data_IF_736698039970
#
_entry.id   IF_736698039970
#
_cell.length_a   1.000
_cell.length_b   1.000
_cell.length_c   1.000
_cell.angle_alpha   90.00
_cell.angle_beta   90.00
_cell.angle_gamma   90.00
#
_symmetry.space_group_name_H-M   'P 1'
#
loop_
_entity.id
_entity.type
_entity.pdbx_description
1 polymer ?
#
# COMPACT_ATOMS: atom_id res chain seq x y z
N UNK A 1 -24.03 16.63 -0.64
CA UNK A 1 -22.77 15.54 -0.08
C UNK A 1 -23.41 14.79 -1.06
N UNK A 2 -23.04 13.79 -2.30
CA UNK A 2 -23.89 13.20 -3.13
C UNK A 2 -23.61 12.06 -2.93
N UNK A 3 -24.38 10.92 -3.29
CA UNK A 3 -23.74 9.30 -3.36
C UNK A 3 -23.21 8.61 -4.05
N UNK A 4 -22.22 9.77 -4.90
CA UNK A 4 -21.32 9.57 -5.60
C UNK A 4 -20.08 8.81 -4.77
N UNK A 5 -19.56 10.15 -3.88
CA UNK A 5 -18.11 9.31 -3.28
C UNK A 5 -17.48 8.23 -2.32
N UNK A 6 -19.48 7.99 -1.88
CA UNK A 6 -19.01 6.50 -1.48
C UNK A 6 -18.88 5.14 -2.16
N UNK A 7 -19.23 5.30 -2.97
CA UNK A 7 -19.28 4.16 -4.43
C UNK A 7 -17.97 4.39 -4.72
N UNK A 8 -16.82 5.80 -4.79
CA UNK A 8 -15.78 5.64 -5.73
C UNK A 8 -14.69 5.37 -4.53
N UNK A 9 -14.97 5.23 -2.62
CA UNK A 9 -14.29 4.63 -2.08
C UNK A 9 -13.91 3.43 -2.08
N UNK A 10 -15.49 2.93 -2.81
CA UNK A 10 -15.45 1.51 -2.16
C UNK A 10 -14.44 0.43 -3.51
N UNK A 11 -15.21 1.15 -4.72
CA UNK A 11 -14.43 0.81 -5.89
C UNK A 11 -12.67 0.61 -5.82
N UNK A 12 -12.26 2.27 -5.14
CA UNK A 12 -10.86 2.08 -4.72
C UNK A 12 -10.61 0.86 -3.98
N UNK A 13 -11.50 0.76 -2.61
CA UNK A 13 -10.52 0.09 -1.44
C UNK A 13 -10.61 -1.82 -1.71
N UNK A 14 -11.64 -2.12 -2.32
CA UNK A 14 -11.61 -3.39 -3.75
C UNK A 14 -10.67 -3.67 -4.53
N UNK A 15 -10.07 -2.36 -5.09
CA UNK A 15 -9.08 -2.24 -6.59
C UNK A 15 -7.83 -2.91 -5.06
N UNK A 16 -7.29 -2.17 -4.37
CA UNK A 16 -6.37 -2.11 -3.26
C UNK A 16 -6.59 -3.24 -2.27
N UNK A 17 -7.67 -3.77 -2.02
CA UNK A 17 -7.90 -5.65 -1.68
C UNK A 17 -6.85 -6.38 -2.74
N UNK A 18 -7.35 -6.40 -3.61
CA UNK A 18 -7.00 -6.99 -4.63
C UNK A 18 -5.63 -7.17 -4.79
N UNK A 19 -4.64 -5.69 -4.70
CA UNK A 19 -3.56 -5.32 -4.91
C UNK A 19 -2.67 -6.70 -3.58
N UNK A 20 -3.74 -6.11 -2.11
CA UNK A 20 -2.94 -6.76 -1.21
C UNK A 20 -3.46 -8.25 -0.90
N UNK A 21 -4.54 -8.66 -2.10
CA UNK A 21 -4.11 -10.19 -2.03
C UNK A 21 -3.37 -11.10 -2.45
N UNK A 22 -2.54 -10.14 -3.10
CA UNK A 22 -1.41 -10.69 -4.23
C UNK A 22 -0.17 -10.33 -3.75
N UNK A 23 0.18 -9.26 -2.70
CA UNK A 23 1.37 -9.02 -1.80
C UNK A 23 1.12 -10.04 -1.08
N UNK A 24 0.10 -10.28 -0.54
CA UNK A 24 0.36 -11.98 0.74
C UNK A 24 0.30 -12.87 -0.04
N UNK A 25 0.29 -13.31 -1.14
CA UNK A 25 0.62 -14.27 -2.04
C UNK A 25 2.27 -14.37 -2.33
N UNK A 26 2.44 -13.33 -2.83
CA UNK A 26 4.15 -13.01 -2.94
C UNK A 26 5.20 -13.26 -2.09
N UNK A 27 5.83 -14.33 -1.97
CA UNK A 27 6.71 -14.55 -0.99
C UNK A 27 7.69 -13.78 -0.95
N UNK A 28 7.90 -12.91 -1.65
CA UNK A 28 8.76 -11.70 -1.53
C UNK A 28 8.13 -10.37 -0.81
N UNK A 29 7.07 -10.27 -0.76
CA UNK A 29 5.96 -9.11 -0.16
C UNK A 29 5.44 -9.91 1.05
N UNK A 30 5.34 -10.89 1.09
CA UNK A 30 4.49 -11.76 2.58
C UNK A 30 5.54 -11.07 3.54
N UNK A 31 6.93 -11.08 3.70
CA UNK A 31 7.99 -11.11 4.71
C UNK A 31 7.79 -9.79 5.45
N UNK A 32 6.85 -8.79 4.21
CA UNK A 32 6.90 -7.41 4.66
C UNK A 32 5.52 -6.99 6.27
N UNK A 33 4.70 -8.26 6.15
CA UNK A 33 3.83 -8.04 6.45
C UNK A 33 3.75 -9.29 8.26
N UNK A 34 4.15 -8.55 9.60
CA UNK A 34 4.27 -8.61 10.50
C UNK A 34 2.91 -9.26 11.02
N UNK A 35 2.82 -10.31 10.95
CA UNK A 35 1.47 -11.26 11.18
C UNK A 35 1.11 -11.68 13.14
N UNK A 36 2.05 -11.05 13.80
CA UNK A 36 2.11 -11.24 15.05
C UNK A 36 1.67 -9.26 15.66
N UNK A 37 1.91 -8.57 14.94
CA UNK A 37 1.56 -7.16 15.05
C UNK A 37 -0.24 -6.86 14.17
N UNK A 38 -0.86 -6.83 15.13
CA UNK A 38 -2.53 -5.81 14.69
C UNK A 38 -2.37 -5.29 13.61
N UNK A 39 -1.94 -4.54 13.76
CA UNK A 39 -2.01 -3.56 12.55
C UNK A 39 -1.71 -4.03 11.22
N UNK A 40 -0.91 -4.91 11.31
CA UNK A 40 -0.25 -5.40 9.97
C UNK A 40 -0.79 -6.58 9.83
N UNK A 41 -0.97 -7.72 10.70
CA UNK A 41 -2.43 -8.68 10.46
C UNK A 41 -3.89 -8.57 10.26
N UNK A 42 -3.62 -7.51 9.45
CA UNK A 42 -4.69 -7.23 9.12
C UNK A 42 -5.65 -7.45 7.78
N UNK A 43 -6.73 -8.22 7.13
CA UNK A 43 -7.15 -8.49 5.80
C UNK A 43 -6.68 -7.58 4.49
N UNK A 44 -6.71 -8.03 3.15
CA UNK A 44 -6.56 -7.53 2.37
C UNK A 44 -7.59 -6.43 2.11
N UNK A 45 -8.67 -6.78 2.50
CA UNK A 45 -9.80 -5.29 2.60
C UNK A 45 -9.34 -4.42 3.67
N UNK A 46 -9.21 -4.58 4.68
CA UNK A 46 -8.85 -3.62 5.58
C UNK A 46 -7.45 -2.29 5.25
N UNK A 47 -6.58 -3.59 4.32
CA UNK A 47 -5.23 -2.87 4.15
C UNK A 47 -5.98 -1.93 2.86
N UNK A 48 -6.43 -2.36 1.82
CA UNK A 48 -7.19 -1.77 0.77
C UNK A 48 -7.26 -0.56 1.21
N UNK A 49 -8.88 -0.84 1.82
CA UNK A 49 -9.87 0.25 2.75
C UNK A 49 -8.55 1.52 3.27
N UNK A 50 -7.49 1.46 3.89
CA UNK A 50 -6.80 2.26 4.43
C UNK A 50 -5.95 2.67 3.48
N UNK A 51 -5.53 2.43 2.24
CA UNK A 51 -4.70 2.81 0.89
C UNK A 51 -5.70 3.83 0.17
N UNK A 52 -7.02 3.14 -0.11
CA UNK A 52 -7.83 4.01 -0.82
C UNK A 52 -8.43 5.62 0.34
N UNK A 53 -8.40 4.96 1.44
CA UNK A 53 -8.65 6.32 2.08
C UNK A 53 -7.46 7.34 2.06
N UNK A 54 -6.25 6.81 2.42
CA UNK A 54 -5.23 7.63 2.13
C UNK A 54 -5.43 8.41 0.32
N UNK A 55 -5.40 7.88 -0.01
CA UNK A 55 -5.63 8.74 -1.42
C UNK A 55 -7.03 9.09 -1.67
N UNK A 56 -7.94 9.02 -1.08
CA UNK A 56 -8.79 10.01 -1.30
C UNK A 56 -8.89 11.36 -0.52
N UNK A 57 -7.92 11.26 0.63
CA UNK A 57 -8.03 12.29 1.68
C UNK A 57 -6.30 12.62 0.35
N UNK A 58 -5.72 12.70 -0.04
CA UNK A 58 -4.55 12.95 -1.07
C UNK A 58 -5.10 13.84 -2.21
N UNK A 59 -6.17 13.27 -3.01
CA UNK A 59 -6.64 13.96 -4.32
C UNK A 59 -7.93 14.76 -4.36
N UNK A 60 -8.26 14.47 -3.02
CA UNK A 60 -10.13 15.27 -2.88
C UNK A 60 -10.31 16.14 -1.74
N UNK A 61 -9.03 15.71 -0.96
CA UNK A 61 -8.85 16.73 0.45
C UNK A 61 -10.35 16.10 0.76
N UNK A 62 -10.73 14.76 1.29
CA UNK A 62 -11.03 14.30 2.26
C UNK A 62 -10.97 13.97 3.59
N UNK A 63 -12.16 13.55 4.69
CA UNK A 63 -11.27 12.95 6.24
C UNK A 63 -11.37 11.45 5.97
N UNK A 64 -11.32 10.48 4.95
CA UNK A 64 -11.58 9.28 4.85
C UNK A 64 -10.43 8.56 6.13
N UNK A 65 -9.67 8.71 5.64
CA UNK A 65 -8.55 7.81 7.01
C UNK A 65 -8.97 8.03 7.90
N UNK A 66 -9.22 9.77 8.65
CA UNK A 66 -9.62 9.79 9.75
C UNK A 66 -10.84 9.28 10.41
N UNK A 67 -11.82 8.79 9.31
CA UNK A 67 -13.49 8.41 9.61
C UNK A 67 -13.23 7.11 9.87
N UNK A 68 -11.85 6.52 9.69
CA UNK A 68 -11.54 4.84 10.12
C UNK A 68 -11.34 4.79 11.40
N UNK A 69 -11.04 5.85 12.12
CA UNK A 69 -10.72 5.69 13.74
C UNK A 69 -9.51 5.83 14.04
N UNK A 70 -8.17 5.91 12.47
CA UNK A 70 -6.80 5.96 12.92
C UNK A 70 -6.25 7.43 12.88
N UNK A 71 -7.13 8.47 12.76
CA UNK A 71 -5.96 9.97 13.17
C UNK A 71 -5.36 10.50 11.64
N UNK A 72 -4.34 10.74 11.60
CA UNK A 72 -3.31 11.29 10.81
C UNK A 72 -2.62 9.83 9.70
N UNK A 73 -3.01 9.96 8.51
CA UNK A 73 -2.76 8.90 7.41
C UNK A 73 -1.11 9.25 7.06
N UNK A 74 -0.47 10.26 6.97
CA UNK A 74 0.61 10.54 7.38
C UNK A 74 1.64 9.93 8.04
N UNK A 75 1.24 9.76 9.71
CA UNK A 75 2.14 9.74 10.35
C UNK A 75 1.68 8.27 10.47
N UNK A 76 0.78 7.52 10.18
CA UNK A 76 0.41 6.17 9.85
C UNK A 76 1.29 5.18 9.07
N UNK A 77 1.38 5.92 7.98
CA UNK A 77 1.93 5.36 6.85
C UNK A 77 3.77 5.19 6.62
N UNK A 78 4.25 6.17 7.83
CA UNK A 78 5.53 6.23 7.97
C UNK A 78 5.85 5.22 9.40
N UNK A 79 5.34 4.59 10.32
CA UNK A 79 4.82 4.03 11.19
C UNK A 79 5.02 2.45 11.07
N UNK A 80 3.96 2.52 9.28
CA UNK A 80 3.84 1.05 9.15
C UNK A 80 4.79 0.72 8.06
N UNK A 81 5.52 1.76 7.51
CA UNK A 81 6.45 1.19 6.42
C UNK A 81 8.14 0.95 7.40
N UNK A 82 7.79 1.68 8.52
CA UNK A 82 8.98 1.23 9.84
C UNK A 82 9.05 0.26 10.12
N UNK A 83 8.11 -0.59 10.15
CA UNK A 83 7.80 -1.58 10.70
C UNK A 83 7.55 -3.07 9.78
N UNK A 84 6.97 -2.54 8.47
CA UNK A 84 7.59 -3.28 7.45
C UNK A 84 9.47 -3.55 6.93
N UNK A 85 10.16 -2.19 6.87
CA UNK A 85 10.89 -2.39 7.37
C UNK A 85 12.16 -3.38 7.87
N UNK A 86 11.47 -3.50 9.43
CA UNK A 86 12.02 -3.90 10.69
C UNK A 86 11.08 -5.46 10.97
N UNK A 87 10.13 -6.12 9.93
CA UNK A 87 9.38 -7.21 9.76
C UNK A 87 10.56 -8.30 10.49
N UNK A 88 10.14 -9.09 11.55
CA UNK A 88 11.22 -10.39 11.55
C UNK A 88 11.04 -11.72 11.22
N UNK A 89 10.13 -11.47 10.19
CA UNK A 89 9.70 -12.77 8.87
C UNK A 89 10.44 -12.29 7.83
N UNK A 90 11.19 -11.25 7.49
CA UNK A 90 12.35 -10.85 6.50
C UNK A 90 13.69 -11.72 6.68
N UNK A 91 14.23 -12.01 5.58
CA UNK A 91 15.87 -12.25 6.37
C UNK A 91 16.59 -11.64 6.60
N UNK A 92 17.21 -11.94 7.70
CA UNK A 92 18.67 -10.90 8.05
C UNK A 92 19.35 -10.28 6.89
N UNK A 93 19.14 -9.11 6.95
CA UNK A 93 19.69 -8.55 5.91
C UNK A 93 21.04 -7.65 5.77
N UNK A 94 21.70 -8.64 6.70
CA UNK A 94 23.22 -8.42 7.24
C UNK A 94 23.19 -6.99 8.55
N UNK A 95 24.36 -6.70 8.84
CA UNK A 95 24.76 -5.01 9.21
C UNK A 95 24.18 -3.85 8.70
N UNK A 96 23.26 -3.83 8.92
CA UNK A 96 22.56 -2.07 8.18
C UNK A 96 21.14 -1.93 8.22
N UNK A 97 20.81 -0.74 8.58
CA UNK A 97 19.38 0.08 8.21
C UNK A 97 18.55 -0.82 7.49
N UNK A 98 17.60 -1.12 8.25
CA UNK A 98 16.46 -1.89 7.12
C UNK A 98 15.77 -1.35 5.96
N UNK A 99 16.14 -2.07 4.84
CA UNK A 99 16.03 -1.24 3.72
C UNK A 99 14.98 -1.88 2.85
N UNK A 100 13.82 -1.77 2.14
CA UNK A 100 13.43 -2.25 0.82
C UNK A 100 14.10 -2.75 -0.49
N UNK A 101 14.13 -3.83 -0.84
CA UNK A 101 15.32 -3.85 -2.07
C UNK A 101 14.36 -3.40 -3.60
N UNK A 102 15.08 -3.16 -5.01
CA UNK A 102 14.36 -3.00 -5.93
C UNK A 102 13.09 -4.05 -6.18
N UNK A 103 13.48 -4.82 -6.48
CA UNK A 103 12.69 -5.66 -6.56
C UNK A 103 11.06 -6.10 -5.84
N UNK A 104 11.38 -5.31 -4.26
CA UNK A 104 10.12 -4.74 -3.40
C UNK A 104 9.28 -3.73 -4.02
N UNK A 105 10.19 -3.31 -4.29
CA UNK A 105 9.91 -2.15 -4.87
C UNK A 105 8.71 -2.31 -6.36
N UNK A 106 9.59 -2.37 -7.13
CA UNK A 106 8.48 -2.90 -8.70
C UNK A 106 7.95 -3.66 -8.05
N UNK A 107 7.85 -4.77 -7.70
CA UNK A 107 6.47 -5.60 -6.85
C UNK A 107 5.30 -4.75 -6.77
N UNK A 108 5.89 -4.19 -5.46
CA UNK A 108 4.97 -3.37 -5.26
C UNK A 108 4.12 -2.86 -6.12
N UNK A 109 4.75 -2.09 -7.12
CA UNK A 109 3.95 -1.45 -8.06
C UNK A 109 3.47 -2.05 -8.89
N UNK A 110 3.97 -3.02 -9.55
CA UNK A 110 3.33 -3.61 -10.41
C UNK A 110 1.65 -4.53 -10.18
N UNK A 111 1.99 -5.41 -8.68
CA UNK A 111 0.71 -5.51 -7.98
C UNK A 111 -0.46 -4.75 -8.18
N UNK A 112 -0.02 -3.43 -8.14
CA UNK A 112 -0.99 -2.35 -7.56
C UNK A 112 -1.83 -2.33 -9.57
N UNK A 113 -0.47 -2.17 -10.49
CA UNK A 113 -1.40 -2.20 -11.79
C UNK A 113 -2.21 -3.00 -12.51
N UNK A 114 -1.54 -4.35 -11.93
CA UNK A 114 -1.94 -6.17 -12.44
C UNK A 114 -3.55 -5.30 -11.31
N UNK A 115 -3.37 -5.54 -10.11
CA UNK A 115 -5.16 -5.20 -9.46
C UNK A 115 -5.86 -3.69 -10.08
N UNK A 116 -5.18 -3.04 -10.94
CA UNK A 116 -6.26 -2.06 -11.88
C UNK A 116 -6.73 -2.49 -12.69
N UNK A 117 -6.12 -3.22 -13.85
CA UNK A 117 -6.71 -4.16 -14.79
C UNK A 117 -7.49 -5.11 -14.47
N UNK A 118 -7.50 -5.97 -13.24
CA UNK A 118 -8.17 -7.04 -13.00
C UNK A 118 -9.91 -6.28 -12.32
N UNK A 119 -9.64 -4.70 -11.94
CA UNK A 119 -10.90 -4.40 -11.36
C UNK A 119 -11.68 -3.65 -12.27
N UNK A 120 -11.40 -3.67 -13.39
CA UNK A 120 -11.80 -2.93 -14.48
C UNK A 120 -11.38 -1.59 -15.08
N UNK A 121 -10.40 -0.88 -13.41
CA UNK A 121 -9.93 0.43 -14.03
C UNK A 121 -9.76 1.25 -15.14
N UNK A 122 -10.36 2.43 -15.40
CA UNK A 122 -10.16 3.06 -16.68
C UNK A 122 -8.44 3.77 -16.87
N UNK A 123 -7.79 3.27 -18.50
CA UNK A 123 -6.54 3.34 -18.37
C UNK A 123 -6.10 4.58 -17.78
N UNK A 124 -6.89 6.17 -18.04
CA UNK A 124 -6.89 7.44 -17.06
C UNK A 124 -6.44 7.29 -15.63
N UNK A 125 -7.52 6.32 -15.01
CA UNK A 125 -6.96 6.26 -13.80
C UNK A 125 -5.63 4.65 -13.25
N UNK A 126 -5.44 4.08 -13.81
CA UNK A 126 -4.41 3.34 -14.08
C UNK A 126 -3.49 4.05 -13.99
N UNK A 127 -2.75 5.28 -14.79
CA UNK A 127 -2.22 6.00 -15.54
C UNK A 127 -2.14 6.97 -13.88
N UNK A 128 -2.54 7.15 -13.30
CA UNK A 128 -3.07 8.43 -12.35
C UNK A 128 -2.43 7.83 -11.13
N UNK A 129 -2.87 6.71 -11.18
CA UNK A 129 -1.93 5.60 -9.88
C UNK A 129 -1.02 5.13 -9.93
N UNK A 130 -0.54 4.99 -11.28
CA UNK A 130 0.78 4.57 -11.67
C UNK A 130 1.75 5.67 -11.58
N UNK A 131 1.32 6.84 -11.84
CA UNK A 131 2.56 8.03 -11.41
C UNK A 131 2.59 8.65 -10.63
N UNK A 132 1.57 8.61 -9.52
CA UNK A 132 1.07 8.99 -8.55
C UNK A 132 1.48 8.07 -7.40
N UNK A 133 1.94 7.20 -7.75
CA UNK A 133 2.36 6.21 -6.39
C UNK A 133 3.80 5.72 -6.90
N UNK A 134 4.18 6.08 -8.05
CA UNK A 134 5.59 5.55 -8.60
C UNK A 134 6.38 7.13 -8.20
N UNK A 135 5.48 8.20 -8.20
CA UNK A 135 6.53 8.97 -7.65
C UNK A 135 6.78 9.38 -6.28
N UNK A 136 5.75 8.52 -4.87
CA UNK A 136 5.52 8.20 -3.74
C UNK A 136 6.49 7.02 -3.34
N UNK A 137 6.21 6.39 -4.14
CA UNK A 137 7.35 4.76 -3.60
C UNK A 137 9.03 5.42 -3.24
N UNK A 138 9.34 6.78 -4.28
CA UNK A 138 10.96 6.77 -4.12
C UNK A 138 11.13 7.20 -2.58
N UNK A 139 9.87 8.47 -2.05
CA UNK A 139 10.47 8.62 -0.78
C UNK A 139 10.57 7.10 0.09
N UNK A 140 10.64 5.90 -0.07
CA UNK A 140 11.00 4.87 1.07
C UNK A 140 12.12 4.57 0.66
N UNK A 141 13.08 4.70 -0.51
CA UNK A 141 14.57 4.66 -0.65
C UNK A 141 15.33 5.14 0.55
N UNK A 142 16.48 4.97 0.45
CA UNK A 142 17.21 4.26 -0.58
C UNK A 142 16.39 2.56 -0.60
N UNK A 143 16.81 2.32 -1.95
CA UNK A 143 16.00 1.11 -1.77
C UNK A 143 17.20 0.08 -2.11
N UNK A 144 17.99 -1.10 -1.51
CA UNK A 144 18.79 -1.87 -1.97
C UNK A 144 18.93 -2.76 -3.15
N UNK A 145 20.01 -2.97 -3.94
CA UNK A 145 20.19 -4.29 -4.74
C UNK A 145 19.17 -5.92 -4.15
N UNK A 146 18.75 -6.21 -4.79
CA UNK A 146 18.43 -7.87 -5.03
C UNK A 146 19.84 -8.26 -5.00
N UNK A 147 20.23 -9.46 -3.78
CA UNK A 147 21.31 -10.06 -4.00
C UNK A 147 20.73 -11.52 -4.41
#
# INVERSE_FOLDING_TARGET
MGAGEGRAADGLAVLFATHYARMFADPRMAVLFDTRHADSNASALEHGTRLAATLMDLWYGTREYASLGRGSSFRNVGRAHARAKRCPLRPNSGTGAPRFSEAQRDAWLGHVLIACEECGASAELQHQIGRFLGSRVNAYGPFRDDD
#
